data_IF_288304744485
#
_entry.id   IF_288304744485
#
_cell.length_a   1.000
_cell.length_b   1.000
_cell.length_c   1.000
_cell.angle_alpha   90.00
_cell.angle_beta   90.00
_cell.angle_gamma   90.00
#
_symmetry.space_group_name_H-M   'P 1'
#
loop_
_entity.id
_entity.type
_entity.pdbx_description
1 polymer ?
#
# COMPACT_ATOMS: atom_id res chain seq x y z
N UNK A 1 -15.28 6.29 23.45
CA UNK A 1 -14.54 5.36 23.71
C UNK A 1 -13.60 4.85 22.30
N UNK A 2 -12.41 5.90 22.34
CA UNK A 2 -11.19 4.91 21.48
C UNK A 2 -10.49 3.72 22.01
N UNK A 3 -11.13 2.83 21.25
CA UNK A 3 -10.53 1.50 21.84
C UNK A 3 -8.59 1.77 21.79
N UNK A 4 -8.34 0.98 22.61
CA UNK A 4 -6.91 1.13 22.78
C UNK A 4 -5.80 0.22 22.12
N UNK A 5 -6.00 -0.63 21.31
CA UNK A 5 -6.01 -1.70 20.58
C UNK A 5 -5.30 -1.82 19.65
N UNK A 6 -4.96 -0.73 18.68
CA UNK A 6 -4.13 -0.67 17.45
C UNK A 6 -2.96 -1.18 17.27
N UNK A 7 -2.24 -0.68 18.44
CA UNK A 7 -0.42 -0.99 18.53
C UNK A 7 -0.65 -2.61 19.31
N UNK A 8 -1.70 -2.73 19.90
CA UNK A 8 -1.21 -4.47 20.38
C UNK A 8 -1.44 -5.10 19.26
N UNK A 9 -3.05 -5.01 18.56
CA UNK A 9 -3.37 -5.85 17.37
C UNK A 9 -2.10 -6.05 16.23
N UNK A 10 -1.34 -4.91 16.14
CA UNK A 10 0.28 -5.46 14.96
C UNK A 10 1.21 -6.58 16.12
N UNK A 11 1.15 -6.66 17.24
CA UNK A 11 2.25 -6.88 18.53
C UNK A 11 0.99 -8.61 17.94
N UNK A 12 -0.12 -8.79 18.81
CA UNK A 12 -0.62 -9.48 18.52
C UNK A 12 -0.43 -10.45 17.35
N UNK A 13 -1.09 -9.81 16.17
CA UNK A 13 -0.94 -10.67 14.72
C UNK A 13 0.62 -11.10 14.74
N UNK A 14 1.70 -10.32 14.83
CA UNK A 14 3.12 -11.03 14.84
C UNK A 14 3.21 -12.18 15.93
N UNK A 15 2.67 -12.26 17.02
CA UNK A 15 2.47 -13.10 18.00
C UNK A 15 1.61 -14.87 17.32
N UNK A 16 0.58 -14.35 16.65
CA UNK A 16 -0.32 -15.58 16.02
C UNK A 16 0.23 -16.29 15.09
N UNK A 17 0.82 -15.40 13.97
CA UNK A 17 1.64 -16.04 12.59
C UNK A 17 2.87 -16.43 13.06
N UNK A 18 3.28 -17.62 13.50
CA UNK A 18 4.65 -18.11 14.11
C UNK A 18 5.25 -18.05 12.57
N UNK A 19 4.85 -18.75 11.44
CA UNK A 19 5.63 -18.87 10.73
C UNK A 19 5.14 -18.49 9.10
N UNK A 20 4.51 -17.19 9.48
CA UNK A 20 4.46 -16.31 8.66
C UNK A 20 5.60 -14.57 8.48
N UNK A 21 5.59 -14.33 7.42
CA UNK A 21 6.49 -12.94 7.19
C UNK A 21 5.27 -12.27 7.27
N UNK A 22 5.56 -10.61 8.14
CA UNK A 22 5.04 -9.45 8.03
C UNK A 22 5.90 -8.30 7.41
N UNK A 23 4.87 -8.09 6.35
CA UNK A 23 5.12 -6.58 5.91
C UNK A 23 4.53 -5.71 6.35
N UNK A 24 4.52 -5.18 7.05
CA UNK A 24 3.72 -3.72 7.46
C UNK A 24 3.89 -2.59 6.43
N UNK A 25 2.53 -1.65 6.06
CA UNK A 25 2.40 -0.64 5.38
C UNK A 25 2.31 0.74 6.24
N UNK A 26 2.68 1.80 6.64
CA UNK A 26 2.15 3.25 7.50
C UNK A 26 0.98 3.21 6.52
N UNK A 27 0.14 3.46 8.22
CA UNK A 27 -1.28 4.31 7.70
C UNK A 27 -0.83 6.10 8.07
N UNK A 28 -2.18 6.90 7.66
CA UNK A 28 -2.49 7.81 8.63
C UNK A 28 -2.52 7.90 9.91
N UNK A 29 -3.41 6.79 10.59
CA UNK A 29 -3.52 7.16 11.81
C UNK A 29 -2.01 6.79 12.72
N UNK A 30 -1.35 5.61 12.16
CA UNK A 30 -0.06 5.61 12.67
C UNK A 30 0.90 6.83 12.80
N UNK A 31 0.88 7.25 11.48
CA UNK A 31 1.65 8.63 11.35
C UNK A 31 1.07 9.84 11.97
N UNK A 32 0.10 9.59 12.69
CA UNK A 32 -0.30 11.30 13.16
C UNK A 32 0.17 11.07 15.13
N UNK A 33 0.26 9.98 15.31
CA UNK A 33 0.72 9.88 17.26
C UNK A 33 1.52 8.28 17.05
N UNK A 34 1.87 8.76 18.45
CA UNK A 34 2.41 7.29 19.12
C UNK A 34 3.42 6.91 18.76
N UNK A 35 4.03 5.68 19.27
CA UNK A 35 4.88 5.25 18.92
C UNK A 35 5.26 4.67 17.83
N UNK A 36 4.52 4.80 16.88
CA UNK A 36 4.39 4.17 15.14
C UNK A 36 4.52 5.39 14.27
N UNK A 37 4.39 7.18 14.73
CA UNK A 37 4.36 8.18 14.27
C UNK A 37 5.49 7.75 13.45
N UNK A 38 6.07 9.02 11.98
CA UNK A 38 6.61 8.64 11.11
C UNK A 38 7.69 8.97 11.15
N UNK A 39 7.84 9.55 12.41
CA UNK A 39 9.21 9.88 12.84
C UNK A 39 9.81 8.38 13.60
N UNK A 40 9.18 7.77 13.85
CA UNK A 40 9.35 6.40 14.95
C UNK A 40 9.22 5.25 13.81
N UNK A 41 8.67 5.29 12.95
CA UNK A 41 8.02 4.21 12.00
C UNK A 41 9.42 3.72 11.76
N UNK A 42 10.50 4.00 11.21
CA UNK A 42 11.54 3.26 10.36
C UNK A 42 12.17 2.43 12.02
N UNK A 43 12.17 2.76 13.18
CA UNK A 43 12.33 1.71 13.95
C UNK A 43 11.37 0.52 14.50
N UNK A 44 10.30 0.91 14.72
CA UNK A 44 9.19 0.09 14.67
C UNK A 44 9.45 -0.89 13.59
N UNK A 45 10.15 -0.72 12.59
CA UNK A 45 9.93 -2.11 11.32
C UNK A 45 11.10 -2.04 11.18
N UNK A 46 12.26 -1.84 12.10
CA UNK A 46 13.64 -2.24 11.71
C UNK A 46 13.72 -4.03 12.17
N UNK A 47 12.57 -4.67 12.70
CA UNK A 47 12.94 -6.04 12.56
C UNK A 47 12.75 -6.48 11.36
N UNK A 48 12.49 -5.92 9.95
CA UNK A 48 12.58 -6.61 8.71
C UNK A 48 14.13 -6.36 8.70
N UNK A 49 14.87 -5.92 8.80
CA UNK A 49 16.42 -5.77 8.38
C UNK A 49 17.20 -7.38 8.57
N UNK A 50 16.98 -7.35 9.65
CA UNK A 50 16.92 -9.04 9.59
C UNK A 50 16.12 -10.00 8.60
N UNK A 51 14.91 -9.82 7.49
CA UNK A 51 13.96 -10.62 7.19
C UNK A 51 15.05 -11.18 6.27
N UNK A 52 14.97 -12.45 5.22
CA UNK A 52 15.69 -12.87 4.13
C UNK A 52 14.93 -11.67 2.93
N UNK A 53 15.50 -11.69 2.29
CA UNK A 53 14.98 -10.81 0.50
C UNK A 53 14.47 -9.86 0.99
N UNK A 54 14.42 -9.17 2.09
CA UNK A 54 14.12 -7.51 2.58
C UNK A 54 15.21 -6.66 2.07
N UNK A 55 15.05 -5.56 1.12
CA UNK A 55 16.21 -4.62 1.10
C UNK A 55 14.85 -3.41 1.37
N UNK A 56 15.71 -3.13 2.47
CA UNK A 56 15.40 -1.58 3.37
C UNK A 56 16.60 -0.44 3.11
N UNK A 57 15.96 0.70 2.50
CA UNK A 57 17.30 1.56 2.92
C UNK A 57 17.30 2.22 4.30
N UNK A 58 18.62 2.16 5.03
CA UNK A 58 18.85 2.36 6.28
C UNK A 58 18.40 3.09 6.76
N UNK A 59 17.09 2.96 7.93
CA UNK A 59 16.30 3.63 8.76
C UNK A 59 14.93 4.44 7.66
N UNK A 60 14.85 3.90 6.56
CA UNK A 60 14.10 4.47 5.85
C UNK A 60 12.72 3.42 5.99
N UNK A 61 11.24 4.55 6.12
CA UNK A 61 9.67 4.21 6.35
C UNK A 61 9.44 2.56 4.82
N UNK A 62 10.38 2.88 4.24
CA UNK A 62 9.76 2.50 2.53
C UNK A 62 10.61 1.03 2.30
N UNK A 63 10.02 -0.17 1.55
CA UNK A 63 11.55 -1.37 1.11
C UNK A 63 10.99 -2.18 0.33
N UNK A 64 11.33 -3.55 -0.48
CA UNK A 64 11.08 -3.98 -1.45
C UNK A 64 11.47 -5.66 -0.65
N UNK A 65 10.93 -6.61 -1.60
CA UNK A 65 10.90 -8.03 -0.93
C UNK A 65 11.17 -8.76 -2.32
N UNK A 66 11.79 -9.25 -2.75
CA UNK A 66 11.95 -9.86 -3.60
C UNK A 66 11.52 -11.64 -3.38
N UNK A 67 10.76 -12.14 -4.01
CA UNK A 67 10.12 -13.21 -4.49
C UNK A 67 11.01 -14.01 -5.61
N UNK A 68 12.09 -14.20 -5.62
CA UNK A 68 13.38 -14.31 -6.47
C UNK A 68 12.99 -15.21 -7.81
N UNK A 69 12.69 -16.92 -6.76
CA UNK A 69 12.16 -17.72 -7.67
C UNK A 69 10.98 -17.51 -8.86
N UNK A 70 10.05 -16.81 -8.38
CA UNK A 70 8.66 -16.35 -8.93
C UNK A 70 9.29 -15.37 -10.27
N UNK A 71 10.33 -14.61 -10.01
CA UNK A 71 10.29 -13.49 -10.33
C UNK A 71 9.82 -12.06 -10.17
N UNK A 72 9.01 -12.09 -8.86
CA UNK A 72 8.37 -11.15 -8.37
C UNK A 72 8.81 -10.15 -7.42
N UNK A 73 8.72 -8.72 -7.36
CA UNK A 73 8.78 -7.81 -6.58
C UNK A 73 7.68 -7.23 -5.51
N UNK A 74 7.75 -7.18 -4.02
CA UNK A 74 6.90 -6.68 -3.30
C UNK A 74 7.38 -5.06 -3.18
N UNK A 75 6.75 -4.31 -3.57
CA UNK A 75 7.25 -2.89 -3.13
C UNK A 75 6.13 -2.24 -1.91
N UNK A 76 7.34 -1.86 -1.25
CA UNK A 76 6.33 -0.90 0.35
C UNK A 76 6.56 0.31 -0.17
N UNK A 77 5.57 1.03 -0.11
CA UNK A 77 5.86 2.63 -0.04
C UNK A 77 5.10 3.46 1.03
N UNK A 78 6.10 4.37 1.44
CA UNK A 78 5.42 4.87 2.76
C UNK A 78 4.71 6.50 1.94
N UNK A 79 3.40 6.53 2.06
CA UNK A 79 2.79 7.73 1.67
C UNK A 79 2.94 9.09 3.20
N UNK A 80 3.13 9.06 3.52
CA UNK A 80 3.74 10.31 4.76
C UNK A 80 5.14 10.40 5.12
N UNK A 81 5.39 11.90 5.65
CA UNK A 81 7.04 12.58 5.76
C UNK A 81 6.90 13.13 6.76
N UNK A 82 8.05 13.78 7.08
CA UNK A 82 8.03 15.06 8.13
C UNK A 82 8.71 16.00 7.36
N UNK A 83 8.38 17.32 7.49
CA UNK A 83 9.09 18.28 7.00
C UNK A 83 9.25 19.34 8.10
N UNK A 84 10.25 20.34 8.51
CA UNK A 84 10.18 21.24 9.52
C UNK A 84 9.81 22.25 9.24
N UNK A 85 8.71 23.25 9.68
CA UNK A 85 8.39 24.24 9.25
C UNK A 85 7.72 25.57 10.57
N UNK A 86 8.99 26.16 10.48
CA UNK A 86 8.67 27.05 11.28
C UNK A 86 9.56 26.75 12.56
N UNK A 87 10.58 25.42 12.42
CA UNK A 87 11.03 24.78 13.80
C UNK A 87 10.31 24.10 14.01
N UNK A 88 8.91 23.38 13.59
CA UNK A 88 7.60 22.19 14.05
C UNK A 88 8.15 21.34 12.95
N UNK A 89 8.46 20.04 13.46
CA UNK A 89 7.72 18.99 12.11
C UNK A 89 6.31 18.89 12.29
N UNK A 90 6.30 18.97 10.85
CA UNK A 90 4.92 18.96 10.06
C UNK A 90 4.95 17.98 9.49
N UNK A 91 3.38 16.48 9.53
CA UNK A 91 3.96 15.94 8.91
C UNK A 91 2.57 16.12 7.36
N UNK A 92 3.47 15.65 6.29
CA UNK A 92 3.24 15.81 4.85
C UNK A 92 2.65 14.41 4.14
N UNK A 93 1.16 14.42 3.77
CA UNK A 93 0.84 13.58 2.73
C UNK A 93 1.51 13.63 1.37
N UNK A 94 2.10 12.36 1.19
CA UNK A 94 2.85 12.48 -0.21
C UNK A 94 4.12 11.76 -0.02
N UNK A 95 4.78 11.29 -1.08
CA UNK A 95 6.14 10.45 -1.83
C UNK A 95 7.57 11.97 -1.26
N UNK A 96 8.67 11.07 -0.10
CA UNK A 96 9.48 11.41 0.08
C UNK A 96 10.61 11.53 -1.58
N UNK A 97 11.20 13.04 -2.01
CA UNK A 97 12.28 12.86 -3.11
C UNK A 97 13.53 11.53 -2.85
N UNK A 98 13.48 11.49 -1.85
CA UNK A 98 14.55 9.93 -1.49
C UNK A 98 14.04 8.85 -1.99
N UNK A 99 12.86 8.91 -1.92
CA UNK A 99 12.05 7.24 -1.79
C UNK A 99 11.62 7.33 -3.39
N UNK A 100 11.35 8.51 -4.33
CA UNK A 100 11.34 8.68 -5.58
C UNK A 100 12.68 8.38 -6.38
N UNK A 101 13.97 8.64 -5.86
CA UNK A 101 14.85 8.42 -6.50
C UNK A 101 15.27 7.04 -6.16
N UNK A 102 14.76 6.33 -5.07
CA UNK A 102 15.13 4.87 -4.79
C UNK A 102 14.64 4.04 -5.71
N UNK A 103 13.63 4.68 -5.32
CA UNK A 103 12.61 3.91 -6.49
C UNK A 103 12.87 3.34 -7.95
N UNK A 104 13.57 4.69 -8.25
CA UNK A 104 13.86 4.76 -9.88
C UNK A 104 15.01 4.22 -10.03
N UNK A 105 15.94 4.67 -8.80
CA UNK A 105 17.38 4.27 -9.40
C UNK A 105 17.97 2.63 -9.27
N UNK A 106 17.08 2.31 -7.92
CA UNK A 106 17.33 0.91 -7.25
C UNK A 106 16.40 -0.05 -7.42
N UNK A 107 15.00 -0.21 -7.03
CA UNK A 107 13.71 -0.58 -6.94
C UNK A 107 13.35 -0.92 -8.50
N UNK A 108 13.12 -0.26 -9.40
CA UNK A 108 12.61 -0.46 -10.96
C UNK A 108 13.16 -0.92 -11.95
N UNK A 109 15.09 -0.86 -11.54
CA UNK A 109 16.05 -1.79 -12.12
C UNK A 109 15.67 -2.93 -12.27
N UNK A 110 14.42 -3.36 -13.26
CA UNK A 110 14.17 -4.93 -13.37
C UNK A 110 14.17 -5.61 -14.67
N UNK A 111 14.49 -6.70 -15.13
CA UNK A 111 14.87 -7.77 -16.25
C UNK A 111 13.07 -7.48 -16.31
N UNK A 112 12.59 -7.69 -17.50
CA UNK A 112 10.90 -7.71 -18.62
C UNK A 112 10.77 -8.65 -18.03
N UNK A 113 11.09 -9.73 -17.36
CA UNK A 113 10.15 -10.94 -16.96
C UNK A 113 9.92 -10.83 -15.53
N UNK A 114 10.16 -9.73 -14.99
CA UNK A 114 8.99 -9.72 -13.79
C UNK A 114 8.65 -8.97 -13.70
N UNK A 115 7.55 -9.01 -12.08
CA UNK A 115 6.46 -8.30 -12.37
C UNK A 115 6.60 -8.17 -10.83
N UNK A 116 5.94 -7.03 -10.79
CA UNK A 116 6.16 -5.60 -9.24
C UNK A 116 4.41 -5.70 -8.74
N UNK A 117 4.18 -5.95 -7.36
CA UNK A 117 3.40 -5.55 -6.46
C UNK A 117 3.39 -4.17 -5.92
N UNK A 118 2.54 -3.35 -5.96
CA UNK A 118 2.68 -2.06 -5.14
C UNK A 118 1.74 -2.27 -3.88
N UNK A 119 2.73 -1.73 -2.62
CA UNK A 119 1.84 -1.39 -1.36
C UNK A 119 1.87 -0.18 -0.76
N UNK A 120 1.17 0.99 -0.50
CA UNK A 120 0.73 2.40 -0.53
C UNK A 120 -0.52 1.90 0.81
N UNK A 121 -0.31 2.83 1.78
CA UNK A 121 -1.71 3.38 2.77
C UNK A 121 -2.43 4.10 1.44
N UNK A 122 -1.88 5.25 0.64
CA UNK A 122 -2.67 6.26 -0.07
C UNK A 122 -2.52 5.97 -1.24
N UNK A 123 -3.40 6.40 -2.26
CA UNK A 123 -2.60 6.39 -4.36
C UNK A 123 -1.40 7.47 -4.47
N UNK A 124 -1.06 7.18 -5.13
CA UNK A 124 -0.34 8.63 -5.63
C UNK A 124 -0.76 9.76 -6.31
N UNK A 125 -2.42 9.76 -6.53
CA UNK A 125 -3.52 10.32 -6.44
C UNK A 125 -4.50 10.53 -5.67
N UNK A 126 -5.30 11.47 -5.63
CA UNK A 126 -6.82 11.06 -4.98
C UNK A 126 -7.37 9.63 -5.20
N UNK A 127 -7.49 8.88 -4.83
CA UNK A 127 -8.65 7.91 -5.35
C UNK A 127 -9.91 8.08 -5.25
N UNK A 128 -10.53 9.18 -5.15
CA UNK A 128 -11.70 9.88 -5.87
C UNK A 128 -11.98 10.24 -7.34
N UNK A 129 -10.42 10.27 -7.63
CA UNK A 129 -10.43 10.91 -8.90
C UNK A 129 -10.13 9.58 -9.97
N UNK A 130 -11.17 9.45 -10.95
CA UNK A 130 -11.78 8.05 -11.42
C UNK A 130 -10.94 8.12 -13.07
N UNK A 131 -10.80 9.86 -13.49
CA UNK A 131 -9.89 9.54 -15.07
C UNK A 131 -9.01 10.20 -14.83
N UNK A 132 -7.59 9.96 -15.70
CA UNK A 132 -6.33 10.02 -16.28
C UNK A 132 -6.48 11.55 -16.23
N UNK A 133 -6.96 12.13 -16.70
CA UNK A 133 -6.69 13.50 -16.91
C UNK A 133 -7.08 14.35 -15.30
N UNK A 134 -8.13 14.13 -14.85
CA UNK A 134 -8.38 14.41 -13.72
C UNK A 134 -7.51 13.84 -12.26
N UNK A 135 -7.21 12.86 -12.62
CA UNK A 135 -5.85 12.40 -11.52
C UNK A 135 -4.19 13.32 -11.57
N UNK A 136 -4.18 13.71 -12.88
CA UNK A 136 -3.09 14.21 -12.78
C UNK A 136 -2.82 15.95 -12.77
N UNK A 137 -4.26 15.93 -12.98
CA UNK A 137 -4.87 17.95 -13.06
C UNK A 137 -4.95 18.06 -10.97
N UNK A 138 -5.46 17.36 -10.14
CA UNK A 138 -6.02 17.49 -9.51
C UNK A 138 -5.37 16.57 -7.81
N UNK A 139 -3.94 17.17 -8.07
CA UNK A 139 -3.45 15.93 -7.23
C UNK A 139 -3.26 16.83 -6.10
N UNK A 140 -3.88 16.32 -5.16
CA UNK A 140 -3.09 16.76 -3.91
C UNK A 140 -2.32 16.14 -2.58
N UNK A 141 -2.05 15.15 -3.35
CA UNK A 141 -0.70 14.11 -2.57
C UNK A 141 0.83 14.93 -3.48
N UNK A 142 1.69 15.01 -2.40
CA UNK A 142 2.76 15.77 -2.30
C UNK A 142 3.25 14.66 -3.14
N UNK A 143 4.04 15.07 -4.20
CA UNK A 143 5.18 14.45 -4.92
C UNK A 143 4.60 13.25 -5.53
N UNK A 144 2.82 12.83 -5.66
CA UNK A 144 2.35 12.13 -6.08
C UNK A 144 2.25 11.48 -7.91
N UNK A 145 2.46 13.00 -8.37
CA UNK A 145 2.59 12.69 -9.51
C UNK A 145 4.20 12.19 -10.15
N UNK A 146 5.22 12.43 -9.11
CA UNK A 146 6.68 12.40 -9.88
C UNK A 146 6.72 10.85 -9.08
N UNK A 147 6.13 10.67 -7.99
CA UNK A 147 6.29 8.73 -8.19
C UNK A 147 6.07 8.11 -9.19
N UNK A 148 4.42 8.34 -9.29
CA UNK A 148 3.56 7.67 -10.50
C UNK A 148 4.32 8.10 -11.87
N UNK A 149 5.09 8.92 -11.97
CA UNK A 149 5.95 9.22 -13.58
C UNK A 149 7.31 8.23 -13.56
N UNK A 150 8.00 8.03 -12.07
CA UNK A 150 9.13 7.35 -12.09
C UNK A 150 8.75 5.71 -12.11
N UNK A 151 7.72 5.45 -11.79
CA UNK A 151 7.16 4.40 -12.00
C UNK A 151 6.79 3.99 -13.61
N UNK A 152 6.19 4.77 -13.92
CA UNK A 152 5.76 4.65 -15.30
C UNK A 152 7.02 4.71 -16.35
N UNK A 153 7.78 5.86 -16.51
CA UNK A 153 9.14 5.73 -17.18
C UNK A 153 9.92 4.29 -16.87
N UNK A 154 9.94 3.86 -15.65
CA UNK A 154 10.93 2.97 -15.65
C UNK A 154 10.55 1.28 -16.06
N UNK A 155 8.69 1.60 -16.12
CA UNK A 155 8.14 0.17 -16.91
C UNK A 155 8.65 0.31 -18.27
N UNK A 156 8.19 1.52 -18.80
CA UNK A 156 8.43 1.74 -20.21
C UNK A 156 9.88 1.29 -20.69
N UNK A 157 10.79 1.93 -19.75
CA UNK A 157 12.20 1.76 -19.89
C UNK A 157 12.68 -0.01 -20.15
N UNK A 158 12.13 -0.53 -19.18
CA UNK A 158 12.96 -1.88 -18.65
C UNK A 158 11.85 -3.08 -19.24
N UNK A 159 10.85 -3.04 -19.26
CA UNK A 159 9.24 -3.69 -19.60
C UNK A 159 8.87 -5.04 -18.75
N UNK A 160 9.10 -4.68 -17.69
CA UNK A 160 8.21 -5.50 -16.64
C UNK A 160 6.95 -5.15 -16.38
N UNK A 161 5.99 -5.72 -15.85
CA UNK A 161 4.97 -5.77 -15.32
C UNK A 161 4.33 -5.35 -13.87
N UNK A 162 3.21 -4.58 -14.21
CA UNK A 162 2.88 -4.25 -12.99
C UNK A 162 1.16 -5.14 -12.41
N UNK A 163 0.90 -5.81 -11.60
CA UNK A 163 0.30 -6.68 -11.34
C UNK A 163 -0.76 -5.71 -10.44
N UNK A 164 -0.60 -4.57 -9.91
CA UNK A 164 -1.34 -3.96 -9.03
C UNK A 164 -0.62 -3.10 -8.23
N UNK A 165 -1.11 -1.66 -7.96
CA UNK A 165 -0.64 -0.73 -6.94
C UNK A 165 -2.28 -1.26 -6.06
N UNK A 166 -1.54 -1.35 -4.58
CA UNK A 166 -2.61 -1.96 -3.19
C UNK A 166 -2.66 -1.17 -2.61
N UNK A 167 -3.63 -0.57 -2.25
CA UNK A 167 -3.90 0.92 -1.17
C UNK A 167 -5.21 0.70 0.10
N UNK A 168 -4.81 1.24 0.91
CA UNK A 168 -6.08 1.28 2.29
C UNK A 168 -6.99 2.68 2.20
N UNK A 169 -6.55 3.67 2.84
CA UNK A 169 -7.50 4.66 3.29
C UNK A 169 -8.83 5.05 3.22
N UNK A 170 -9.44 4.74 2.42
CA UNK A 170 -10.95 4.35 1.92
C UNK A 170 -11.84 3.43 2.23
N UNK A 171 -11.20 2.60 3.57
CA UNK A 171 -12.33 1.42 4.25
C UNK A 171 -13.41 0.93 3.60
N UNK A 172 -13.08 0.79 1.54
CA UNK A 172 -13.92 0.37 1.45
C UNK A 172 -13.05 -0.29 0.08
N UNK A 173 -13.60 -1.46 -1.04
CA UNK A 173 -13.47 -1.83 -1.66
C UNK A 173 -13.81 -0.99 -3.20
N UNK A 174 -12.23 -1.25 -4.24
CA UNK A 174 -12.77 -0.57 -5.79
C UNK A 174 -11.38 -1.09 -6.12
N UNK A 175 -11.57 -1.43 -7.23
CA UNK A 175 -10.58 -1.60 -8.25
C UNK A 175 -10.73 -0.45 -9.62
N UNK A 176 -9.54 0.36 -10.00
CA UNK A 176 -9.52 1.37 -11.07
C UNK A 176 -8.55 1.33 -11.55
N UNK A 177 -8.31 1.10 -13.26
CA UNK A 177 -7.55 1.33 -13.98
C UNK A 177 -7.19 2.36 -14.56
N UNK A 178 -5.39 2.95 -13.88
CA UNK A 178 -5.54 4.20 -14.49
C UNK A 178 -4.41 4.02 -14.98
N UNK A 179 -3.82 4.53 -16.86
CA UNK A 179 -2.66 4.64 -17.50
C UNK A 179 -2.14 2.88 -17.29
N UNK A 180 -3.12 1.82 -17.76
CA UNK A 180 -2.73 0.68 -17.46
C UNK A 180 -1.87 -0.04 -16.46
N UNK A 181 -1.99 0.64 -15.42
CA UNK A 181 -2.11 0.13 -14.32
C UNK A 181 -3.38 0.21 -12.76
N UNK A 182 -3.41 -1.40 -12.65
CA UNK A 182 -4.80 -1.54 -11.72
C UNK A 182 -4.52 -1.14 -10.26
N UNK A 183 -5.09 -0.01 -9.68
CA UNK A 183 -5.40 0.39 -8.49
C UNK A 183 -6.16 -0.46 -7.52
N UNK A 184 -5.68 -1.25 -6.89
CA UNK A 184 -7.14 -1.89 -5.87
C UNK A 184 -6.72 -1.18 -4.16
N UNK A 185 -8.09 -0.87 -4.36
CA UNK A 185 -8.43 -0.18 -2.87
C UNK A 185 -9.03 -1.54 -2.12
N UNK A 186 -8.60 -1.68 -0.58
CA UNK A 186 -9.32 -2.65 -0.41
C UNK A 186 -9.86 -2.33 1.49
N UNK A 187 -11.47 -2.89 1.59
CA UNK A 187 -11.93 -2.19 2.66
C UNK A 187 -10.86 -2.81 3.67
N UNK A 188 -11.52 -1.93 4.98
CA UNK A 188 -10.69 -1.73 6.44
C UNK A 188 -11.25 -2.57 7.32
N UNK A 189 -10.68 -3.70 7.75
CA UNK A 189 -11.25 -4.48 8.95
C UNK A 189 -11.70 -3.87 9.90
N UNK A 190 -11.39 -2.25 10.45
CA UNK A 190 -11.87 -2.07 11.82
C UNK A 190 -12.59 -1.16 11.68
N UNK A 191 -12.81 -0.42 10.54
CA UNK A 191 -13.83 1.10 10.05
C UNK A 191 -14.91 0.63 9.02
N UNK A 192 -16.11 1.67 9.39
CA UNK A 192 -17.44 1.46 8.32
C UNK A 192 -17.57 2.95 8.09
N UNK A 193 -17.45 3.81 7.47
CA UNK A 193 -17.99 5.02 7.42
C UNK A 193 -18.66 5.24 5.86
N UNK A 194 -19.76 4.47 5.71
CA UNK A 194 -20.54 5.22 4.22
C UNK A 194 -20.26 6.57 3.52
N UNK A 195 -20.41 7.27 4.52
CA UNK A 195 -21.04 8.61 4.82
C UNK A 195 -19.82 9.61 4.19
N UNK A 196 -18.77 8.79 3.85
CA UNK A 196 -17.37 9.43 4.16
C UNK A 196 -16.65 9.87 2.38
N UNK A 197 -17.87 8.63 1.53
CA UNK A 197 -17.38 8.05 -0.06
C UNK A 197 -18.34 8.52 -1.07
N UNK A 198 -17.94 8.75 -2.24
CA UNK A 198 -18.73 8.26 -2.78
C UNK A 198 -19.18 7.05 -3.64
N UNK A 199 -20.34 7.17 -4.49
CA UNK A 199 -21.40 5.78 -4.71
C UNK A 199 -20.03 4.51 -5.02
N UNK A 200 -19.75 4.85 -5.62
CA UNK A 200 -18.43 3.77 -6.26
C UNK A 200 -17.58 3.03 -5.36
N UNK A 201 -17.41 3.25 -4.22
CA UNK A 201 -16.50 2.81 -2.84
C UNK A 201 -17.56 1.44 -2.59
N UNK A 202 -17.52 0.14 -2.79
CA UNK A 202 -18.15 -0.68 -1.91
C UNK A 202 -17.87 -1.02 -0.16
N UNK A 203 -18.91 -0.70 0.18
CA UNK A 203 -18.91 -0.81 1.85
C UNK A 203 -19.65 -1.96 1.83
N UNK A 204 -18.99 -2.73 3.06
CA UNK A 204 -19.83 -4.08 3.45
C UNK A 204 -20.60 -4.16 4.99
N UNK A 205 -21.32 -4.66 4.80
CA UNK A 205 -22.19 -4.53 6.10
C UNK A 205 -21.21 -5.93 7.24
N UNK A 206 -20.88 -5.53 8.31
CA UNK A 206 -20.41 -6.68 8.77
C UNK A 206 -21.37 -6.92 10.51
N UNK A 207 -21.53 -8.46 10.65
CA UNK A 207 -22.51 -8.55 11.52
C UNK A 207 -21.35 -9.16 13.23
N UNK A 208 -21.24 -8.40 13.95
CA UNK A 208 -20.40 -9.01 15.24
C UNK A 208 -20.49 -10.82 15.80
N UNK A 209 -19.38 -11.39 16.20
CA UNK A 209 -19.54 -12.81 16.27
C UNK A 209 -19.63 -13.46 14.90
N UNK A 210 -19.73 -13.15 14.15
CA UNK A 210 -19.65 -13.80 12.44
C UNK A 210 -18.38 -13.88 12.07
N UNK A 211 -18.67 -14.60 10.98
CA UNK A 211 -17.94 -14.55 9.91
C UNK A 211 -17.48 -13.27 9.04
N UNK A 212 -18.84 -12.82 8.94
CA UNK A 212 -18.86 -11.37 8.31
C UNK A 212 -18.07 -10.14 9.30
N UNK A 213 -17.79 -10.59 10.41
CA UNK A 213 -17.16 -9.44 11.45
C UNK A 213 -15.49 -9.09 10.94
N UNK A 214 -15.16 -10.43 10.68
CA UNK A 214 -14.02 -10.20 9.69
C UNK A 214 -13.65 -10.03 8.03
N UNK A 215 -12.39 -9.40 7.75
CA UNK A 215 -12.27 -8.53 6.48
C UNK A 215 -11.28 -8.14 6.15
N UNK A 216 -10.45 -9.45 4.97
CA UNK A 216 -9.39 -9.42 4.53
C UNK A 216 -8.99 -10.18 3.26
N UNK A 217 -8.05 -9.89 2.46
CA UNK A 217 -7.74 -10.95 1.14
C UNK A 217 -6.58 -11.66 0.87
N UNK A 218 -6.83 -12.95 0.42
CA UNK A 218 -5.96 -13.54 -0.31
C UNK A 218 -5.39 -13.52 -1.08
N UNK A 219 -4.32 -12.74 -1.60
CA UNK A 219 -3.63 -12.59 -2.92
C UNK A 219 -2.99 -13.95 -3.43
N UNK A 220 -3.50 -14.08 -4.84
CA UNK A 220 -3.10 -15.20 -5.81
C UNK A 220 -2.45 -14.54 -6.75
N UNK A 221 -1.29 -14.45 -7.09
CA UNK A 221 -0.82 -14.28 -8.31
C UNK A 221 -0.65 -15.23 -9.63
N UNK A 222 -1.17 -15.19 -10.33
CA UNK A 222 -1.53 -15.82 -11.59
C UNK A 222 -0.82 -15.63 -12.68
N UNK A 223 0.49 -15.08 -13.30
CA UNK A 223 1.87 -14.75 -14.02
C UNK A 223 1.25 -15.15 -15.80
N UNK A 224 1.18 -16.33 -15.73
CA UNK A 224 0.63 -16.93 -16.88
C UNK A 224 -0.55 -16.71 -17.47
N UNK A 225 -1.28 -15.78 -16.60
CA UNK A 225 -3.10 -15.34 -17.20
C UNK A 225 -3.34 -14.00 -16.95
N UNK A 226 -1.76 -13.36 -16.46
CA UNK A 226 -1.65 -11.93 -15.74
C UNK A 226 -2.78 -11.23 -15.24
N UNK A 227 -3.25 -12.08 -14.21
CA UNK A 227 -4.46 -11.84 -13.40
C UNK A 227 -3.87 -11.84 -11.29
N UNK A 228 -4.41 -11.28 -10.86
CA UNK A 228 -4.41 -11.24 -9.39
C UNK A 228 -6.02 -11.25 -8.99
N UNK A 229 -6.08 -12.79 -8.06
CA UNK A 229 -7.45 -13.26 -7.70
C UNK A 229 -7.14 -12.44 -6.60
N UNK A 230 -8.11 -12.21 -5.62
CA UNK A 230 -8.43 -11.59 -4.50
C UNK A 230 -9.32 -12.09 -3.66
N UNK A 231 -8.89 -13.65 -2.94
CA UNK A 231 -9.95 -14.40 -2.27
C UNK A 231 -10.42 -13.86 -1.05
N UNK A 232 -11.41 -13.18 -0.70
CA UNK A 232 -12.20 -12.98 0.45
C UNK A 232 -12.52 -13.33 1.60
N UNK A 233 -12.01 -13.39 2.75
CA UNK A 233 -12.28 -14.09 3.73
C UNK A 233 -13.18 -13.08 4.96
N UNK A 234 -14.51 -13.20 5.77
CA UNK A 234 -15.41 -12.18 5.78
C UNK A 234 -16.56 -11.69 4.65
N UNK A 235 -16.79 -10.37 5.34
CA UNK A 235 -17.47 -9.80 4.50
C UNK A 235 -16.94 -9.29 3.29
N UNK A 236 -17.75 -9.39 2.27
CA UNK A 236 -17.65 -8.62 0.45
C UNK A 236 -17.05 -9.97 -0.43
N UNK A 237 -16.90 -9.62 -1.53
CA UNK A 237 -16.21 -10.73 -2.67
C UNK A 237 -15.54 -11.18 -2.69
N UNK A 238 -15.27 -12.69 -3.06
CA UNK A 238 -14.15 -12.64 -4.76
C UNK A 238 -14.11 -11.40 -5.56
N UNK A 239 -12.63 -10.74 -5.76
CA UNK A 239 -12.29 -10.19 -6.98
C UNK A 239 -11.18 -10.94 -7.69
N UNK A 240 -11.51 -10.04 -9.02
CA UNK A 240 -10.04 -10.33 -10.16
C UNK A 240 -9.36 -9.42 -10.58
N UNK A 241 -8.52 -9.34 -10.46
CA UNK A 241 -7.95 -8.02 -11.25
C UNK A 241 -6.88 -8.46 -12.79
N UNK A 242 -6.87 -7.82 -13.67
CA UNK A 242 -6.52 -8.19 -14.77
C UNK A 242 -5.28 -6.79 -14.75
N UNK A 243 -3.98 -7.25 -15.46
CA UNK A 243 -3.08 -6.25 -15.54
C UNK A 243 -2.19 -6.50 -17.18
#
# INVERSE_FOLDING_TARGET
DVAPSRGLGDVYKRQTVSSGRFFPVQGNHDACSGPYSARLWPEAIGFLDAEQGVCRPAQKPYYYVDIAKEKVRLVFLCSYFYEHRGGEPVMIFGYEEDQIQWLQNEVLVLPADWTVMLFSHDAPFSALLFDEKTALEKNDIVNGNQIFSALDQCRKQYGFDIAGWFIGHYHGDRIVTLFGIPFIITASETAYDPQLFDDDVRFWERDLDTQSEDLWDALVLKKSERRVYLKRFGAGEDRIVHY
#
